data_IF_161961847356
#
_entry.id   IF_161961847356
#
_cell.length_a   1.000
_cell.length_b   1.000
_cell.length_c   1.000
_cell.angle_alpha   90.00
_cell.angle_beta   90.00
_cell.angle_gamma   90.00
#
_symmetry.space_group_name_H-M   'P 1'
#
loop_
_entity.id
_entity.type
_entity.pdbx_description
1 polymer ?
#
# COMPACT_ATOMS: atom_id res chain seq x y z
N UNK A 1 16.19 52.29 40.34
CA UNK A 1 15.40 50.80 41.43
C UNK A 1 14.17 50.75 40.48
N UNK A 2 13.15 51.41 40.23
CA UNK A 2 11.89 51.27 39.64
C UNK A 2 11.82 50.23 38.43
N UNK A 3 13.03 49.90 37.91
CA UNK A 3 12.94 49.30 36.69
C UNK A 3 12.99 47.81 37.21
N UNK A 4 14.20 47.35 38.03
CA UNK A 4 14.18 46.38 38.59
C UNK A 4 12.77 45.59 39.80
N UNK A 5 12.04 46.52 40.01
CA UNK A 5 10.77 46.55 40.59
C UNK A 5 9.72 45.90 39.83
N UNK A 6 10.04 46.32 37.88
CA UNK A 6 9.38 45.19 37.58
C UNK A 6 9.89 43.94 36.81
N UNK A 7 11.24 44.03 36.75
CA UNK A 7 12.06 42.73 36.03
C UNK A 7 11.73 41.54 36.52
N UNK A 8 12.02 42.11 37.84
CA UNK A 8 12.46 41.08 38.85
C UNK A 8 11.00 40.35 39.02
N UNK A 9 9.94 40.72 39.52
CA UNK A 9 8.45 40.35 39.57
C UNK A 9 7.88 39.34 38.34
N UNK A 10 8.47 40.10 37.07
CA UNK A 10 8.03 39.47 35.90
C UNK A 10 8.52 38.22 35.40
N UNK A 11 9.94 38.39 35.26
CA UNK A 11 10.89 36.86 35.19
C UNK A 11 10.55 35.94 36.22
N UNK A 12 10.13 35.85 37.78
CA UNK A 12 9.54 35.18 38.78
C UNK A 12 8.35 34.59 38.27
N UNK A 13 7.54 35.57 37.13
CA UNK A 13 5.70 34.95 36.87
C UNK A 13 6.21 34.21 36.01
N UNK A 14 7.19 34.82 35.27
CA UNK A 14 7.40 33.89 33.41
C UNK A 14 7.78 32.35 34.36
N UNK A 15 8.96 32.58 35.12
CA UNK A 15 9.48 31.37 35.92
C UNK A 15 8.23 30.36 36.29
N UNK A 16 7.55 31.02 36.92
CA UNK A 16 6.63 30.22 37.86
C UNK A 16 4.94 29.94 37.43
N UNK A 17 4.67 30.42 36.56
CA UNK A 17 3.48 30.49 35.52
C UNK A 17 3.68 30.14 34.30
N UNK A 18 4.42 30.44 33.71
CA UNK A 18 4.68 30.53 32.58
C UNK A 18 5.03 29.62 31.76
N UNK A 19 6.54 28.78 32.12
CA UNK A 19 7.37 28.21 32.07
C UNK A 19 6.59 26.26 32.56
N UNK A 20 6.10 26.36 34.04
CA UNK A 20 5.16 25.00 33.87
C UNK A 20 3.55 24.65 32.71
N UNK A 21 3.39 25.88 32.64
CA UNK A 21 2.39 25.80 31.48
C UNK A 21 3.22 25.56 29.97
N UNK A 22 4.24 26.31 30.07
CA UNK A 22 4.86 25.58 28.45
C UNK A 22 4.87 24.17 28.58
N UNK A 23 5.99 23.78 29.42
CA UNK A 23 5.74 22.31 29.74
C UNK A 23 4.74 21.51 29.00
N UNK A 24 3.68 21.84 30.41
CA UNK A 24 2.26 20.78 30.16
C UNK A 24 1.78 21.00 28.62
N UNK A 25 1.91 22.66 28.66
CA UNK A 25 1.02 22.62 26.60
C UNK A 25 2.43 21.43 25.93
N UNK A 26 3.41 21.57 25.74
CA UNK A 26 4.69 20.71 25.23
C UNK A 26 4.08 19.02 25.39
N UNK A 27 3.46 18.44 26.69
CA UNK A 27 3.05 17.21 26.92
C UNK A 27 1.44 17.33 26.52
N UNK A 28 0.72 18.18 25.99
CA UNK A 28 -0.61 18.10 25.36
C UNK A 28 -0.59 17.72 24.09
N UNK A 29 0.76 18.67 23.23
CA UNK A 29 0.69 18.06 22.06
C UNK A 29 1.30 16.74 21.82
N UNK A 30 1.86 16.12 22.68
CA UNK A 30 2.22 14.65 22.47
C UNK A 30 1.23 13.55 22.58
N UNK A 31 0.31 13.93 24.17
CA UNK A 31 -0.91 13.52 24.28
C UNK A 31 -2.05 13.63 22.98
N UNK A 32 -2.06 14.62 21.89
CA UNK A 32 -2.96 15.11 21.44
C UNK A 32 -2.95 14.30 19.94
N UNK A 33 -1.54 13.96 19.31
CA UNK A 33 -1.38 13.16 18.69
C UNK A 33 -0.60 11.72 18.36
N UNK A 34 -0.62 11.90 19.78
CA UNK A 34 0.10 10.03 20.07
C UNK A 34 1.49 10.40 19.26
N UNK A 35 2.40 10.83 19.29
CA UNK A 35 3.76 11.32 18.29
C UNK A 35 4.92 12.14 19.36
N UNK A 36 5.95 11.07 19.68
CA UNK A 36 6.76 11.58 19.79
C UNK A 36 8.10 12.57 19.10
N UNK A 37 7.75 12.30 17.78
CA UNK A 37 8.09 12.80 16.59
C UNK A 37 8.34 14.61 16.30
N UNK A 38 6.63 14.92 16.59
CA UNK A 38 6.14 15.95 16.14
C UNK A 38 6.30 16.61 17.59
N UNK A 39 6.58 16.36 18.89
CA UNK A 39 7.17 16.70 19.75
C UNK A 39 8.88 16.71 19.74
N UNK A 40 9.56 16.38 19.36
CA UNK A 40 10.58 16.30 19.37
C UNK A 40 10.96 17.81 18.26
N UNK A 41 10.26 17.78 17.50
CA UNK A 41 10.83 18.67 16.23
C UNK A 41 10.08 20.27 16.81
N UNK A 42 9.05 20.26 18.13
CA UNK A 42 8.43 21.50 18.63
C UNK A 42 9.96 21.73 19.35
N UNK A 43 10.41 20.55 20.13
CA UNK A 43 11.70 20.78 21.17
C UNK A 43 13.12 21.57 20.26
N UNK A 44 13.07 21.43 19.06
CA UNK A 44 14.02 21.74 18.34
C UNK A 44 14.03 23.50 17.34
N UNK A 45 12.69 23.76 18.07
CA UNK A 45 12.29 25.29 17.13
C UNK A 45 13.44 26.23 17.88
N UNK A 46 13.96 27.43 17.38
CA UNK A 46 14.46 28.72 17.82
C UNK A 46 13.67 28.69 18.82
N UNK A 47 12.54 29.54 18.67
CA UNK A 47 11.58 30.22 19.87
C UNK A 47 11.83 29.22 21.33
N UNK A 48 11.35 28.25 21.16
CA UNK A 48 11.90 27.21 22.29
C UNK A 48 12.71 27.56 22.83
N UNK A 49 13.61 27.06 22.23
CA UNK A 49 15.10 27.14 22.56
C UNK A 49 15.78 28.46 23.40
N UNK A 50 15.45 29.41 22.69
CA UNK A 50 15.60 31.00 23.18
C UNK A 50 14.96 31.50 24.21
N UNK A 51 13.57 31.21 24.40
CA UNK A 51 12.93 31.26 25.52
C UNK A 51 13.47 29.96 26.67
N UNK A 52 13.91 29.09 26.44
CA UNK A 52 14.26 28.01 27.54
C UNK A 52 15.68 29.14 28.34
N UNK A 53 16.36 29.32 27.03
CA UNK A 53 17.89 29.69 27.48
C UNK A 53 17.77 30.90 28.45
N UNK A 54 17.32 31.68 27.75
CA UNK A 54 16.84 33.18 27.96
C UNK A 54 16.28 33.04 29.29
N UNK A 55 15.33 31.98 29.84
CA UNK A 55 14.62 32.10 31.26
C UNK A 55 15.87 31.74 32.23
N UNK A 56 16.90 30.50 31.97
CA UNK A 56 17.58 30.23 33.06
C UNK A 56 19.28 31.11 32.92
N UNK A 57 18.91 32.31 31.77
CA UNK A 57 20.34 33.02 31.61
C UNK A 57 19.59 34.11 32.76
N UNK A 58 18.31 34.80 32.96
CA UNK A 58 17.93 35.52 33.67
C UNK A 58 18.19 35.70 35.07
N UNK A 59 17.60 34.64 35.20
CA UNK A 59 17.11 33.73 36.83
C UNK A 59 18.71 33.90 37.03
N UNK A 60 19.64 33.22 36.54
CA UNK A 60 21.46 33.88 36.98
C UNK A 60 22.00 35.05 36.81
N UNK A 61 21.30 35.54 36.12
CA UNK A 61 21.12 37.22 36.23
C UNK A 61 20.81 37.61 37.46
N UNK A 62 19.68 37.69 37.58
CA UNK A 62 19.31 37.73 39.40
C UNK A 62 19.47 37.31 40.30
N UNK A 63 19.95 35.98 40.10
CA UNK A 63 21.16 35.80 41.56
C UNK A 63 22.03 36.25 41.61
N UNK A 64 23.10 36.63 40.84
CA UNK A 64 24.62 37.40 40.56
C UNK A 64 24.13 38.85 41.16
N UNK A 65 22.98 39.23 40.61
CA UNK A 65 22.76 40.85 41.42
C UNK A 65 22.35 40.61 42.93
N UNK A 66 21.96 39.94 42.66
CA UNK A 66 21.16 40.02 44.75
C UNK A 66 22.71 39.73 45.46
N UNK A 67 23.61 38.59 44.71
CA UNK A 67 25.05 38.51 45.23
C UNK A 67 25.96 39.53 45.09
N UNK A 68 25.64 40.52 44.44
CA UNK A 68 26.53 41.57 44.27
C UNK A 68 26.06 42.54 45.25
N UNK A 69 25.10 42.65 45.45
CA UNK A 69 23.82 44.14 46.23
C UNK A 69 24.87 43.31 47.88
N UNK A 70 24.96 41.79 48.46
CA UNK A 70 24.64 41.41 49.50
C UNK A 70 26.87 41.61 49.87
N UNK A 71 27.84 41.24 49.15
CA UNK A 71 29.05 41.21 48.95
C UNK A 71 29.93 42.47 48.35
N UNK A 72 28.50 43.87 48.29
CA UNK A 72 29.36 45.28 48.04
C UNK A 72 30.03 44.98 46.73
N UNK A 73 29.54 44.60 45.80
CA UNK A 73 30.10 44.56 43.92
C UNK A 73 29.72 46.09 44.06
N UNK A 74 31.11 47.31 42.66
CA UNK A 74 31.25 48.36 42.80
C UNK A 74 29.77 48.74 41.79
N UNK A 75 29.47 50.24 42.05
CA UNK A 75 28.50 51.15 41.52
C UNK A 75 28.39 50.66 40.40
N UNK A 76 29.20 50.63 39.46
CA UNK A 76 29.16 50.55 38.08
C UNK A 76 29.22 49.30 37.80
N UNK A 77 29.56 47.67 38.08
CA UNK A 77 29.40 46.72 38.34
C UNK A 77 27.52 46.47 37.91
N UNK A 78 26.84 47.09 39.11
CA UNK A 78 25.42 47.25 39.40
C UNK A 78 24.72 48.02 38.84
N UNK A 79 25.30 48.77 37.98
CA UNK A 79 24.51 49.69 36.77
C UNK A 79 24.65 48.38 35.85
N UNK A 80 25.35 48.27 35.15
CA UNK A 80 25.77 47.15 33.85
C UNK A 80 25.00 45.94 34.27
N UNK A 81 25.00 45.34 35.49
CA UNK A 81 23.94 44.60 35.66
C UNK A 81 22.63 44.31 35.76
N UNK A 82 21.90 45.77 36.05
CA UNK A 82 20.37 46.48 36.27
C UNK A 82 19.99 46.17 34.38
N UNK A 83 21.37 46.86 33.27
CA UNK A 83 20.99 47.20 32.14
C UNK A 83 20.98 45.94 31.20
N UNK A 84 21.59 44.57 31.86
CA UNK A 84 21.88 43.87 31.13
C UNK A 84 20.49 42.56 31.65
N UNK A 85 20.02 43.04 33.12
CA UNK A 85 18.65 42.37 33.36
C UNK A 85 17.61 43.20 32.77
N UNK A 86 17.26 44.19 32.17
CA UNK A 86 16.32 44.73 31.36
C UNK A 86 16.49 44.12 30.27
N UNK A 87 17.73 44.26 29.22
CA UNK A 87 17.44 43.60 28.56
C UNK A 87 17.21 41.91 28.19
N UNK A 88 17.40 41.31 28.78
CA UNK A 88 17.28 40.19 29.10
C UNK A 88 16.04 39.94 29.49
N UNK A 89 15.35 40.93 30.06
CA UNK A 89 13.75 40.31 30.68
C UNK A 89 12.93 40.83 29.24
N UNK A 90 12.75 41.78 28.65
CA UNK A 90 12.67 42.66 27.13
C UNK A 90 12.52 41.08 26.10
N UNK A 91 13.86 41.24 26.17
CA UNK A 91 14.17 39.43 25.45
C UNK A 91 13.27 38.59 25.44
N UNK A 92 13.23 37.59 26.51
CA UNK A 92 12.77 36.72 27.14
C UNK A 92 10.87 36.74 27.09
N UNK A 93 10.71 38.29 26.97
CA UNK A 93 8.74 38.73 27.14
C UNK A 93 8.66 38.69 25.26
N UNK A 94 9.58 38.81 24.41
CA UNK A 94 9.04 38.69 23.17
C UNK A 94 9.39 37.42 22.69
N UNK A 95 10.61 36.24 23.42
CA UNK A 95 10.50 35.18 23.01
C UNK A 95 9.54 34.09 23.57
N UNK A 96 8.90 34.56 24.80
CA UNK A 96 7.48 34.17 25.16
C UNK A 96 6.34 34.08 24.26
N UNK A 97 6.31 35.22 24.05
CA UNK A 97 4.92 35.17 22.41
C UNK A 97 5.50 35.15 21.93
N UNK A 98 6.28 34.83 21.13
CA UNK A 98 6.81 33.82 19.71
C UNK A 98 7.17 31.95 20.08
N UNK A 99 7.17 32.52 21.39
CA UNK A 99 6.93 30.33 21.93
C UNK A 99 5.08 30.66 21.59
N UNK A 100 4.57 31.27 22.48
CA UNK A 100 3.21 31.08 22.49
C UNK A 100 2.30 30.96 21.22
N UNK A 101 2.83 31.92 19.81
CA UNK A 101 2.39 31.84 18.62
C UNK A 101 2.91 30.20 18.15
N UNK A 102 4.20 29.80 18.44
CA UNK A 102 4.44 28.83 18.02
C UNK A 102 3.78 27.01 18.89
N UNK A 103 3.45 27.50 19.80
CA UNK A 103 2.49 26.20 20.44
C UNK A 103 1.24 26.52 19.71
N UNK A 104 0.64 27.50 19.34
CA UNK A 104 -1.01 27.91 18.44
C UNK A 104 -0.71 26.93 17.51
N UNK A 105 0.40 27.25 16.23
CA UNK A 105 0.61 26.50 15.27
C UNK A 105 0.31 24.92 15.53
N UNK A 106 1.56 24.33 15.96
CA UNK A 106 1.49 22.64 16.97
C UNK A 106 0.25 22.17 17.74
N UNK A 107 -0.66 23.12 17.98
CA UNK A 107 -1.54 22.38 18.80
C UNK A 107 -2.67 23.00 17.24
N UNK A 108 -2.90 23.46 16.42
CA UNK A 108 -3.87 23.55 15.34
C UNK A 108 -3.66 22.23 14.48
N UNK A 109 -5.00 21.64 13.95
CA UNK A 109 -4.89 20.02 13.20
C UNK A 109 -3.87 20.86 11.58
N UNK A 110 -4.65 22.31 11.17
CA UNK A 110 -4.65 22.68 9.67
C UNK A 110 -3.01 23.09 10.06
N UNK A 111 -3.00 24.18 10.84
CA UNK A 111 -1.68 24.89 10.74
C UNK A 111 -0.22 23.89 10.78
N UNK A 112 -0.56 22.75 11.71
CA UNK A 112 0.62 21.94 11.98
C UNK A 112 0.87 21.43 10.75
N UNK A 113 0.06 20.58 10.01
CA UNK A 113 0.12 20.15 8.66
C UNK A 113 0.56 21.54 7.81
N UNK A 114 0.21 22.29 7.38
CA UNK A 114 0.59 23.29 6.31
C UNK A 114 2.08 23.79 7.02
N UNK A 115 2.32 24.14 7.87
CA UNK A 115 4.06 23.97 8.30
C UNK A 115 4.76 22.91 8.60
N UNK A 116 4.29 21.83 8.40
CA UNK A 116 5.32 20.53 7.88
C UNK A 116 5.88 20.74 6.56
N UNK A 117 5.08 20.40 6.03
CA UNK A 117 4.57 20.84 4.30
C UNK A 117 5.47 21.69 3.98
N UNK A 118 5.34 22.78 4.03
CA UNK A 118 6.18 24.28 3.96
C UNK A 118 7.71 24.01 4.44
N UNK A 119 7.83 23.56 5.77
CA UNK A 119 9.12 23.35 6.27
C UNK A 119 9.91 22.24 4.98
N UNK A 120 9.15 20.96 5.09
CA UNK A 120 9.22 19.85 3.95
C UNK A 120 9.89 20.27 2.79
N UNK A 121 8.91 21.20 2.10
CA UNK A 121 9.57 22.00 0.44
C UNK A 121 9.37 20.68 -0.21
N UNK A 122 8.53 19.29 -0.36
CA UNK A 122 9.04 17.83 -1.21
C UNK A 122 10.11 17.06 -0.50
N UNK A 123 10.87 17.25 0.37
CA UNK A 123 12.29 16.63 0.15
C UNK A 123 11.62 15.74 1.12
N UNK A 124 10.80 15.11 1.51
CA UNK A 124 10.18 14.33 2.70
C UNK A 124 11.29 13.82 3.90
N UNK A 125 11.50 14.63 4.38
CA UNK A 125 12.14 14.89 5.28
C UNK A 125 11.37 14.54 6.59
N UNK A 126 10.24 15.21 6.85
CA UNK A 126 9.23 14.81 7.58
C UNK A 126 8.23 14.14 7.05
N UNK A 127 8.68 12.99 6.46
CA UNK A 127 7.59 12.09 5.94
C UNK A 127 7.05 11.37 7.37
N UNK A 128 7.39 11.10 7.77
CA UNK A 128 7.01 10.27 9.48
C UNK A 128 6.50 10.68 10.08
N UNK A 129 6.39 11.99 10.42
CA UNK A 129 6.01 12.83 11.31
C UNK A 129 4.21 13.29 10.39
N UNK A 130 4.77 13.75 9.29
CA UNK A 130 3.35 13.83 8.49
C UNK A 130 2.57 12.55 8.50
N UNK A 131 2.94 11.19 8.40
CA UNK A 131 2.74 9.85 8.31
C UNK A 131 1.91 10.02 9.81
N UNK A 132 2.35 9.91 11.02
CA UNK A 132 1.29 10.34 12.31
C UNK A 132 0.67 11.21 12.06
N UNK A 133 0.38 12.52 11.65
CA UNK A 133 -0.28 13.63 11.58
C UNK A 133 -1.49 12.94 10.72
N UNK A 134 -1.43 12.52 9.65
CA UNK A 134 -2.58 12.00 9.02
C UNK A 134 -3.20 10.67 9.07
N UNK A 135 -2.59 9.70 10.10
CA UNK A 135 -3.01 8.46 10.58
C UNK A 135 -3.99 9.45 11.74
N UNK A 136 -3.68 9.84 12.80
CA UNK A 136 -4.41 11.34 13.56
C UNK A 136 -5.83 11.79 12.65
N UNK A 137 -5.49 12.38 11.59
CA UNK A 137 -6.93 12.81 10.60
C UNK A 137 -7.90 11.85 10.44
N UNK A 138 -7.06 10.69 10.05
CA UNK A 138 -8.17 9.50 9.43
C UNK A 138 -9.28 9.31 10.22
N UNK A 139 -8.25 8.73 11.68
CA UNK A 139 -9.28 8.37 12.95
C UNK A 139 -10.25 9.30 13.73
N UNK A 140 -9.68 10.74 13.21
CA UNK A 140 -10.76 11.52 13.91
C UNK A 140 -11.83 12.03 13.00
N UNK A 141 -11.90 11.83 11.35
CA UNK A 141 -12.55 11.34 10.48
C UNK A 141 -12.30 10.45 9.21
N UNK A 142 -13.04 9.72 9.56
CA UNK A 142 -12.30 8.62 8.35
C UNK A 142 -13.48 8.45 6.81
N UNK A 143 -13.91 9.69 7.03
CA UNK A 143 -14.61 10.08 5.72
C UNK A 143 -13.95 11.01 5.04
N UNK A 144 -13.67 12.15 5.85
CA UNK A 144 -12.92 12.80 4.78
C UNK A 144 -11.11 12.29 5.24
N UNK A 145 -10.94 11.85 3.39
CA UNK A 145 -9.27 11.73 3.39
C UNK A 145 -8.88 13.83 3.45
N UNK A 146 -7.73 13.46 4.14
CA UNK A 146 -6.70 14.97 3.79
C UNK A 146 -6.13 14.79 2.53
N UNK A 147 -6.56 15.67 1.55
CA UNK A 147 -6.09 15.29 0.53
C UNK A 147 -4.69 15.98 0.11
N UNK A 148 -4.13 17.31 1.45
CA UNK A 148 -3.15 17.29 1.04
C UNK A 148 -2.12 16.32 1.57
N UNK A 149 -2.39 15.53 2.62
CA UNK A 149 -0.98 14.59 2.95
C UNK A 149 -1.55 13.59 2.07
N UNK A 150 -2.80 13.13 1.24
CA UNK A 150 -3.23 11.91 0.30
C UNK A 150 -1.99 11.93 -0.98
N UNK A 151 -1.90 13.85 -1.27
CA UNK A 151 -0.98 14.14 -2.46
C UNK A 151 0.26 14.27 -2.11
N UNK A 152 1.01 14.71 -1.35
CA UNK A 152 2.00 14.38 -0.72
C UNK A 152 2.71 13.25 -0.39
N UNK A 153 2.24 11.85 -0.31
CA UNK A 153 2.69 10.64 -0.05
C UNK A 153 2.55 10.13 -1.46
N UNK A 154 1.22 10.12 -2.73
CA UNK A 154 1.29 9.89 -3.46
C UNK A 154 2.01 10.85 -4.58
N UNK A 155 2.76 11.75 -4.52
CA UNK A 155 3.78 12.43 -4.70
C UNK A 155 5.50 11.71 -4.37
N UNK A 156 5.26 11.44 -3.18
CA UNK A 156 6.63 10.99 -2.46
C UNK A 156 6.50 9.31 -3.15
N UNK A 157 5.97 8.38 -3.42
CA UNK A 157 5.75 7.04 -4.18
C UNK A 157 5.98 7.14 -5.77
N UNK A 158 5.14 7.94 -6.08
CA UNK A 158 5.78 8.38 -7.82
C UNK A 158 6.55 9.29 -8.39
N UNK A 159 7.38 9.70 -7.43
CA UNK A 159 9.03 10.33 -7.30
C UNK A 159 9.79 8.69 -7.53
N UNK A 160 9.98 7.60 -6.32
CA UNK A 160 10.78 6.81 -6.26
C UNK A 160 10.40 5.90 -7.24
N UNK A 161 8.88 5.88 -7.96
CA UNK A 161 9.24 5.15 -9.24
C UNK A 161 10.06 6.14 -10.25
N UNK A 162 9.67 7.39 -10.52
CA UNK A 162 10.20 8.21 -11.26
C UNK A 162 11.50 7.53 -11.78
N UNK A 163 12.56 7.91 -10.32
CA UNK A 163 13.67 7.85 -10.50
C UNK A 163 14.18 6.37 -10.81
N UNK A 164 13.50 5.62 -10.86
CA UNK A 164 14.37 3.60 -10.82
C UNK A 164 13.85 3.07 -12.36
N UNK A 165 12.80 4.03 -13.01
CA UNK A 165 12.14 3.67 -13.93
C UNK A 165 12.88 3.87 -15.32
N UNK A 166 14.43 4.30 -15.65
CA UNK A 166 15.44 4.12 -16.21
C UNK A 166 16.29 2.75 -16.31
N UNK A 167 16.29 2.10 -14.65
CA UNK A 167 16.86 0.95 -14.63
C UNK A 167 16.19 -0.20 -15.14
N UNK A 168 17.05 -1.25 -15.65
CA UNK A 168 16.12 -3.03 -16.08
C UNK A 168 16.16 -3.41 -14.57
N UNK A 169 16.37 -3.28 -13.34
CA UNK A 169 15.95 -3.75 -12.30
C UNK A 169 14.43 -3.53 -11.73
N UNK A 170 14.14 -5.02 -10.99
CA UNK A 170 13.19 -4.23 -10.12
C UNK A 170 12.79 -3.00 -9.62
N UNK A 171 12.06 -2.34 -8.88
CA UNK A 171 11.88 -1.03 -7.98
C UNK A 171 11.97 -2.15 -6.23
N UNK A 172 12.96 -1.38 -5.55
CA UNK A 172 13.16 -2.02 -4.39
C UNK A 172 12.57 -1.11 -3.43
N UNK A 173 11.65 -0.77 -3.09
CA UNK A 173 11.33 0.18 -1.82
C UNK A 173 12.04 -0.23 -0.53
N UNK A 174 12.28 0.95 -0.17
CA UNK A 174 13.10 0.78 1.89
C UNK A 174 12.06 0.21 2.50
N UNK A 175 12.00 -0.27 3.78
CA UNK A 175 11.61 -1.21 4.41
C UNK A 175 10.59 0.19 5.20
N UNK A 176 10.96 1.27 5.71
CA UNK A 176 10.20 2.45 6.08
C UNK A 176 9.06 2.40 5.02
N UNK A 177 9.44 2.37 3.66
CA UNK A 177 8.32 2.82 3.03
C UNK A 177 7.51 1.87 2.94
N UNK A 178 7.41 0.78 2.92
CA UNK A 178 6.62 -0.60 3.17
C UNK A 178 5.66 -0.21 4.85
N UNK A 179 6.90 -0.02 5.46
CA UNK A 179 5.84 0.76 7.12
C UNK A 179 4.82 1.39 6.90
N UNK A 180 5.11 2.58 5.71
CA UNK A 180 4.11 3.71 5.67
C UNK A 180 2.86 2.82 4.89
N UNK A 181 3.01 2.23 4.27
CA UNK A 181 2.34 1.28 3.52
C UNK A 181 1.02 0.58 4.51
N UNK A 182 1.87 -0.63 5.27
CA UNK A 182 1.44 -0.91 5.76
C UNK A 182 0.48 -0.32 7.76
N UNK A 183 1.18 0.91 7.99
CA UNK A 183 0.40 1.35 8.85
C UNK A 183 -1.09 1.92 8.58
N UNK A 184 -0.87 2.79 7.03
CA UNK A 184 -2.20 3.21 6.79
C UNK A 184 -3.31 2.19 6.37
N UNK A 185 -2.65 0.75 5.80
CA UNK A 185 -3.59 -0.22 5.72
C UNK A 185 -4.13 -0.40 6.87
N UNK A 186 -3.61 -0.44 7.99
CA UNK A 186 -4.19 -0.85 9.24
C UNK A 186 -5.71 0.19 9.38
N UNK A 187 -5.15 1.79 9.62
CA UNK A 187 -6.22 2.35 9.85
C UNK A 187 -7.71 1.69 8.16
N UNK A 188 -7.39 1.33 7.43
CA UNK A 188 -7.85 0.99 6.26
C UNK A 188 -9.23 -0.45 6.96
N UNK A 189 -8.40 -0.97 7.86
CA UNK A 189 -8.70 -2.31 8.39
C UNK A 189 -9.69 -1.96 9.55
N UNK A 190 -9.78 -0.58 10.29
CA UNK A 190 -10.52 -0.25 11.43
C UNK A 190 -11.84 0.56 10.50
N UNK A 191 -11.34 0.82 9.60
CA UNK A 191 -12.45 1.83 8.66
C UNK A 191 -13.81 0.88 8.24
N UNK A 192 -15.37 1.68 7.49
CA UNK A 192 -15.97 1.00 6.80
C UNK A 192 -15.57 0.79 5.30
N UNK A 193 -16.30 0.23 4.65
CA UNK A 193 -16.10 0.17 2.98
C UNK A 193 -16.26 1.50 2.54
N UNK A 194 -16.92 2.49 3.02
CA UNK A 194 -17.22 3.90 2.30
C UNK A 194 -16.77 4.79 2.99
N UNK A 195 -15.26 4.59 3.85
CA UNK A 195 -14.53 5.16 4.31
C UNK A 195 -13.00 5.00 4.22
N UNK A 196 -11.50 5.82 4.16
CA UNK A 196 -10.68 5.67 3.94
C UNK A 196 -10.68 5.47 2.28
N UNK A 197 -11.72 6.08 1.42
CA UNK A 197 -11.81 4.96 0.34
C UNK A 197 -10.24 5.00 -0.63
N UNK A 198 -9.98 6.22 -0.96
CA UNK A 198 -8.96 6.47 -0.70
C UNK A 198 -7.49 5.56 -0.99
N UNK A 199 -7.42 5.19 0.20
CA UNK A 199 -6.36 4.58 1.16
C UNK A 199 -6.75 3.13 0.42
N UNK A 200 -8.02 2.99 0.72
CA UNK A 200 -8.24 0.99 0.12
C UNK A 200 -7.69 0.92 -1.11
N UNK A 201 -7.50 2.05 -2.34
CA UNK A 201 -6.42 1.86 -3.86
C UNK A 201 -5.15 2.02 -3.58
N UNK A 202 -4.88 3.62 -2.57
CA UNK A 202 -3.30 3.57 -2.69
C UNK A 202 -2.56 3.13 -1.74
N UNK A 203 -2.82 2.25 -0.58
CA UNK A 203 -2.17 1.89 0.21
C UNK A 203 -2.41 0.22 0.20
N UNK A 204 -3.67 -0.23 0.65
CA UNK A 204 -4.39 -1.37 0.89
C UNK A 204 -3.89 -2.29 -0.59
N UNK A 205 -4.61 -1.59 -1.29
CA UNK A 205 -5.00 -2.34 -3.03
C UNK A 205 -3.35 -2.31 -3.26
N UNK A 206 -2.37 -1.38 -3.09
CA UNK A 206 -1.29 -1.15 -3.38
C UNK A 206 -0.65 -0.25 -4.79
N UNK A 207 -1.66 0.40 -5.42
CA UNK A 207 -1.38 1.35 -6.14
C UNK A 207 0.12 2.46 -6.26
N UNK A 208 0.11 2.74 -4.68
CA UNK A 208 1.74 3.66 -4.18
C UNK A 208 2.59 2.77 -4.29
N UNK A 209 2.66 1.09 -4.47
CA UNK A 209 3.58 0.35 -4.77
C UNK A 209 3.62 -0.08 -6.09
N UNK A 210 3.02 -0.07 -6.70
CA UNK A 210 2.82 -0.60 -8.63
C UNK A 210 2.62 0.51 -9.08
N UNK A 211 2.27 1.66 -8.74
CA UNK A 211 1.66 2.49 -9.76
C UNK A 211 0.70 2.58 -10.75
N UNK A 212 0.91 3.60 -11.70
CA UNK A 212 -0.15 2.96 -12.87
C UNK A 212 0.73 3.13 -13.94
N UNK A 213 -0.33 3.59 -15.09
CA UNK A 213 0.60 3.18 -16.61
C UNK A 213 1.33 4.94 -16.72
N UNK A 214 2.40 5.45 -15.56
CA UNK A 214 2.80 6.14 -16.02
C UNK A 214 4.89 5.80 -15.99
N UNK A 215 5.03 5.51 -15.49
CA UNK A 215 6.22 4.37 -15.16
C UNK A 215 6.20 2.90 -15.24
N UNK A 216 6.86 2.52 -16.13
CA UNK A 216 7.07 0.77 -16.29
C UNK A 216 8.43 0.61 -15.40
N UNK A 217 7.87 -0.19 -14.22
CA UNK A 217 9.31 -0.79 -13.19
C UNK A 217 8.90 -2.00 -12.86
N UNK A 218 9.73 -3.26 -12.99
CA UNK A 218 9.00 -4.87 -12.90
C UNK A 218 9.30 -4.77 -11.74
N UNK A 219 7.55 -5.01 -10.93
CA UNK A 219 7.58 -5.22 -9.62
C UNK A 219 8.77 -6.17 -8.52
N UNK A 220 8.83 -5.72 -7.31
CA UNK A 220 9.58 -6.28 -6.85
C UNK A 220 9.00 -8.04 -6.20
N UNK A 221 10.01 -8.90 -5.85
CA UNK A 221 9.34 -9.93 -4.71
C UNK A 221 8.40 -9.37 -3.17
N UNK A 222 9.46 -8.71 -3.02
CA UNK A 222 9.37 -7.62 -1.72
C UNK A 222 8.02 -7.24 -1.93
N UNK A 223 7.66 -6.62 -2.58
CA UNK A 223 6.78 -5.90 -2.97
C UNK A 223 5.20 -6.48 -3.02
N UNK A 224 5.32 -7.93 -3.58
CA UNK A 224 4.22 -8.63 -4.03
C UNK A 224 4.00 -9.36 -2.88
N UNK A 225 5.00 -10.10 -2.02
CA UNK A 225 5.13 -10.35 -0.41
C UNK A 225 4.22 -9.32 0.75
N UNK A 226 4.41 -8.22 -0.10
CA UNK A 226 3.62 -6.80 1.16
C UNK A 226 2.40 -6.59 0.69
N UNK A 227 1.96 -6.83 -0.77
CA UNK A 227 0.54 -6.69 -1.52
C UNK A 227 0.10 -7.71 -0.68
N UNK A 228 0.52 -9.33 -1.22
CA UNK A 228 0.05 -10.14 -0.43
C UNK A 228 -0.41 -10.10 0.63
N UNK A 229 0.31 -10.09 1.58
CA UNK A 229 0.11 -9.76 2.74
C UNK A 229 -1.58 -8.58 3.53
N UNK A 230 -1.24 -7.36 2.59
CA UNK A 230 -2.43 -6.49 2.91
C UNK A 230 -3.37 -7.45 2.62
N UNK A 231 -3.80 -7.58 1.45
CA UNK A 231 -5.12 -8.22 0.35
C UNK A 231 -5.37 -9.50 1.20
N UNK A 232 -4.48 -10.67 1.63
CA UNK A 232 -4.76 -11.66 2.52
C UNK A 232 -5.30 -11.09 3.86
N UNK A 233 -5.26 -9.96 4.55
CA UNK A 233 -5.43 -9.50 5.95
C UNK A 233 -6.92 -9.00 5.69
N UNK A 234 -6.67 -8.21 4.48
CA UNK A 234 -8.02 -7.87 3.74
C UNK A 234 -9.16 -8.95 3.88
N UNK A 235 -9.34 -9.97 3.30
CA UNK A 235 -10.04 -10.96 2.83
C UNK A 235 -11.01 -11.85 3.92
N UNK A 236 -9.67 -11.94 4.90
CA UNK A 236 -9.46 -12.18 6.26
C UNK A 236 -10.78 -11.79 7.22
N UNK A 237 -10.46 -10.25 6.93
CA UNK A 237 -11.28 -9.05 7.70
C UNK A 237 -12.53 -8.85 6.93
N UNK A 238 -12.82 -9.95 6.15
CA UNK A 238 -14.59 -9.12 5.10
C UNK A 238 -14.56 -7.91 4.31
N UNK A 239 -13.30 -8.13 3.60
CA UNK A 239 -13.18 -6.56 3.12
C UNK A 239 -12.39 -7.25 2.04
N UNK A 240 -12.96 -8.00 1.20
CA UNK A 240 -12.00 -8.86 -0.10
C UNK A 240 -12.28 -7.42 -1.09
N UNK A 241 -13.66 -6.69 -1.15
CA UNK A 241 -13.66 -5.50 -2.24
C UNK A 241 -12.49 -5.06 -2.43
N UNK A 242 -11.20 -4.75 -1.46
CA UNK A 242 -9.88 -4.45 -1.58
C UNK A 242 -9.12 -5.50 -2.53
N UNK A 243 -9.62 -6.49 -2.78
CA UNK A 243 -8.92 -7.59 -3.88
C UNK A 243 -9.67 -7.11 -5.56
N UNK A 244 -10.37 -6.88 -5.27
CA UNK A 244 -10.94 -6.44 -6.51
C UNK A 244 -10.29 -5.08 -6.93
N UNK A 245 -10.10 -3.95 -6.07
CA UNK A 245 -9.60 -2.85 -6.43
C UNK A 245 -8.03 -3.23 -6.54
N UNK A 246 -7.47 -4.12 -5.85
CA UNK A 246 -5.89 -4.73 -6.29
C UNK A 246 -5.73 -5.20 -8.32
N UNK A 247 -6.82 -6.07 -8.68
CA UNK A 247 -7.42 -6.07 -9.58
C UNK A 247 -7.49 -5.21 -10.50
N UNK A 248 -8.26 -4.70 -10.41
CA UNK A 248 -7.92 -3.16 -10.93
C UNK A 248 -7.28 -2.28 -11.71
N UNK A 249 -5.89 -1.99 -10.58
CA UNK A 249 -4.41 -1.69 -10.77
C UNK A 249 -3.36 -2.20 -11.14
N UNK A 250 -3.79 -3.93 -10.97
CA UNK A 250 -2.54 -4.17 -11.84
C UNK A 250 -2.51 -5.11 -13.17
N UNK A 251 -4.27 -5.10 -13.14
CA UNK A 251 -4.68 -5.24 -14.81
C UNK A 251 -3.72 -3.82 -15.44
N UNK A 252 -4.02 -2.89 -14.96
CA UNK A 252 -3.78 -1.09 -16.24
C UNK A 252 -1.93 -1.82 -15.87
N UNK A 253 -1.76 -2.21 -14.74
CA UNK A 253 -0.37 -2.51 -14.89
C UNK A 253 -0.12 -3.04 -16.06
N UNK A 254 -0.55 -4.22 -16.21
CA UNK A 254 -0.08 -5.25 -17.08
C UNK A 254 -0.85 -5.08 -18.35
N UNK A 255 -1.78 -4.18 -19.23
CA UNK A 255 -2.00 -3.74 -19.75
C UNK A 255 -0.81 -3.18 -20.70
N UNK A 256 -0.37 -2.32 -19.91
CA UNK A 256 0.85 -1.25 -19.50
C UNK A 256 2.33 -1.99 -20.33
N UNK A 257 2.94 -3.29 -19.90
CA UNK A 257 4.06 -3.63 -19.57
C UNK A 257 4.24 -3.61 -20.96
N UNK A 258 5.74 -2.85 -21.72
CA UNK A 258 6.03 -2.88 -22.80
C UNK A 258 6.36 -4.22 -23.36
N UNK A 259 5.74 -4.39 -24.78
CA UNK A 259 5.84 -5.65 -25.78
C UNK A 259 7.84 -5.75 -26.05
N UNK A 260 8.72 -6.48 -26.82
CA UNK A 260 9.15 -6.07 -27.13
C UNK A 260 9.60 -7.32 -28.06
N UNK A 261 9.93 -6.84 -29.53
CA UNK A 261 10.30 -7.19 -30.72
C UNK A 261 11.01 -8.27 -30.40
N UNK A 262 11.39 -9.19 -31.41
CA UNK A 262 12.58 -10.09 -31.48
C UNK A 262 13.54 -9.05 -32.61
N UNK A 263 14.81 -9.15 -32.21
CA UNK A 263 15.68 -8.73 -32.72
C UNK A 263 16.83 -9.97 -33.69
N UNK A 264 16.45 -10.13 -34.41
CA UNK A 264 17.07 -10.95 -35.14
C UNK A 264 18.23 -10.67 -36.08
N UNK A 265 19.63 -11.09 -35.59
CA UNK A 265 20.87 -10.69 -36.11
C UNK A 265 20.98 -11.28 -37.41
N UNK A 266 22.00 -11.11 -38.13
CA UNK A 266 22.63 -11.64 -39.05
C UNK A 266 22.72 -12.91 -39.29
N UNK A 267 22.74 -13.76 -38.38
CA UNK A 267 23.13 -15.27 -37.77
C UNK A 267 21.75 -15.96 -37.53
N UNK A 268 20.52 -15.30 -37.35
CA UNK A 268 19.16 -15.67 -37.32
C UNK A 268 19.09 -15.71 -35.72
N UNK A 269 20.79 -15.14 -35.10
CA UNK A 269 19.85 -15.46 -33.36
C UNK A 269 18.89 -14.17 -32.87
N UNK A 270 18.84 -14.61 -31.96
CA UNK A 270 17.86 -13.36 -31.40
C UNK A 270 18.70 -12.72 -30.38
N UNK A 271 19.16 -10.96 -30.36
CA UNK A 271 19.90 -11.00 -29.89
C UNK A 271 19.01 -10.67 -28.41
N UNK A 272 18.03 -9.60 -28.11
CA UNK A 272 17.11 -9.12 -27.05
C UNK A 272 16.40 -10.28 -26.36
N UNK A 273 17.20 -11.82 -26.44
CA UNK A 273 16.10 -13.13 -26.14
C UNK A 273 16.19 -12.98 -24.58
N UNK A 274 17.41 -12.20 -23.90
CA UNK A 274 17.14 -11.92 -22.33
C UNK A 274 15.96 -11.41 -21.71
N UNK A 275 15.50 -9.97 -22.64
CA UNK A 275 15.22 -8.82 -22.20
C UNK A 275 13.17 -9.65 -22.83
N UNK A 276 13.25 -10.19 -23.82
CA UNK A 276 12.22 -11.04 -24.10
C UNK A 276 11.39 -12.05 -22.80
N UNK A 277 12.51 -12.85 -22.79
CA UNK A 277 11.75 -13.93 -21.30
C UNK A 277 12.30 -13.77 -20.09
N UNK A 278 12.62 -11.93 -19.94
CA UNK A 278 12.54 -11.53 -18.82
C UNK A 278 11.09 -10.70 -18.68
N UNK A 279 10.72 -10.46 -19.92
CA UNK A 279 9.26 -9.63 -19.71
C UNK A 279 8.18 -10.75 -19.85
N UNK A 280 8.37 -12.00 -20.66
CA UNK A 280 7.64 -12.92 -20.03
C UNK A 280 7.00 -13.69 -18.84
N UNK A 281 8.43 -13.96 -18.37
CA UNK A 281 8.53 -13.90 -16.96
C UNK A 281 8.33 -12.98 -15.95
N UNK A 282 7.73 -11.65 -16.27
CA UNK A 282 6.99 -10.55 -15.14
C UNK A 282 5.77 -10.67 -15.76
N UNK A 283 5.28 -11.01 -16.97
CA UNK A 283 4.01 -11.59 -16.88
C UNK A 283 3.03 -12.51 -16.36
N UNK A 284 4.04 -13.79 -16.79
CA UNK A 284 4.10 -15.02 -15.60
C UNK A 284 3.30 -14.67 -14.16
N UNK A 285 4.93 -13.93 -13.49
CA UNK A 285 4.76 -13.65 -12.27
C UNK A 285 3.49 -13.18 -11.64
N UNK A 286 2.35 -11.89 -12.73
CA UNK A 286 1.38 -10.94 -12.03
C UNK A 286 0.34 -12.33 -13.03
N UNK A 287 0.20 -13.49 -13.61
CA UNK A 287 -0.65 -14.07 -13.86
C UNK A 287 -0.89 -15.86 -12.44
N UNK A 288 0.64 -15.88 -12.30
CA UNK A 288 0.42 -17.02 -11.10
C UNK A 288 -0.19 -16.09 -9.88
N UNK A 289 0.47 -14.86 -9.34
CA UNK A 289 -0.13 -13.62 -8.15
C UNK A 289 -1.51 -13.92 -8.02
N UNK A 290 -2.77 -13.33 -9.72
CA UNK A 290 -3.91 -12.87 -9.39
C UNK A 290 -4.87 -14.68 -9.61
N UNK A 291 -3.83 -15.35 -10.19
CA UNK A 291 -4.85 -17.27 -9.82
C UNK A 291 -4.70 -18.08 -8.86
N UNK A 292 -3.84 -17.40 -8.06
CA UNK A 292 -3.91 -18.06 -6.73
C UNK A 292 -4.60 -17.10 -5.76
N UNK A 293 -4.27 -15.59 -6.26
CA UNK A 293 -5.43 -14.42 -5.30
C UNK A 293 -6.75 -14.95 -5.58
N UNK A 294 -7.01 -15.57 -6.72
CA UNK A 294 -8.74 -16.53 -7.00
C UNK A 294 -8.68 -17.48 -6.48
N UNK A 295 -7.63 -18.06 -6.11
CA UNK A 295 -7.99 -19.47 -4.86
C UNK A 295 -7.93 -18.86 -4.09
N UNK A 296 -6.96 -17.92 -2.97
CA UNK A 296 -7.80 -17.30 -1.85
C UNK A 296 -8.99 -16.55 -1.66
N UNK A 297 -9.83 -16.22 -2.88
CA UNK A 297 -11.00 -15.40 -2.37
C UNK A 297 -12.08 -16.87 -2.70
N UNK A 298 -11.46 -18.05 -2.93
CA UNK A 298 -12.78 -19.13 -3.51
C UNK A 298 -12.85 -19.57 -2.11
N UNK A 299 -11.62 -19.73 -1.56
CA UNK A 299 -11.27 -20.78 -0.39
C UNK A 299 -11.92 -19.70 0.87
N UNK A 300 -11.87 -18.61 0.99
CA UNK A 300 -12.62 -17.69 1.61
C UNK A 300 -13.98 -17.46 1.62
N UNK A 301 -14.71 -18.13 0.60
CA UNK A 301 -16.01 -18.32 0.17
C UNK A 301 -16.47 -16.70 -0.97
N UNK A 302 -15.78 -15.86 -1.15
CA UNK A 302 -15.85 -14.51 -1.79
C UNK A 302 -16.11 -14.78 -3.26
N UNK A 303 -17.00 -15.51 -3.49
CA UNK A 303 -17.66 -15.61 -4.73
C UNK A 303 -18.76 -14.54 -5.78
N UNK A 304 -19.05 -13.41 -5.11
CA UNK A 304 -19.16 -12.30 -5.80
C UNK A 304 -18.11 -11.53 -5.89
N UNK A 305 -16.76 -11.31 -5.25
CA UNK A 305 -15.82 -10.75 -5.43
C UNK A 305 -14.99 -11.23 -7.26
N UNK A 306 -15.19 -12.48 -6.82
CA UNK A 306 -14.92 -13.45 -7.96
C UNK A 306 -15.34 -13.09 -9.43
N UNK A 307 -16.45 -12.50 -9.39
CA UNK A 307 -17.50 -12.71 -10.21
C UNK A 307 -17.19 -11.14 -10.97
N UNK A 308 -17.21 -10.62 -9.81
CA UNK A 308 -17.25 -9.19 -9.81
C UNK A 308 -15.55 -8.79 -10.56
N UNK A 309 -14.20 -9.48 -10.41
CA UNK A 309 -13.40 -9.59 -11.58
C UNK A 309 -13.43 -10.45 -12.95
N UNK A 310 -14.32 -11.18 -12.94
CA UNK A 310 -14.69 -12.41 -14.18
C UNK A 310 -15.16 -11.34 -15.03
N UNK A 311 -15.98 -9.97 -14.86
CA UNK A 311 -16.82 -9.17 -15.68
C UNK A 311 -16.39 -7.91 -14.94
N UNK A 312 -15.31 -7.56 -14.94
CA UNK A 312 -14.83 -5.92 -14.38
C UNK A 312 -14.19 -4.90 -15.88
N UNK A 313 -14.18 -5.74 -16.70
CA UNK A 313 -13.79 -4.84 -18.28
C UNK A 313 -15.19 -4.17 -18.69
N UNK A 314 -14.89 -3.14 -19.55
CA UNK A 314 -16.14 -2.92 -20.66
C UNK A 314 -16.01 -3.45 -21.85
N UNK A 315 -14.88 -4.24 -21.99
CA UNK A 315 -15.52 -5.05 -23.65
C UNK A 315 -15.92 -5.93 -23.65
N UNK A 316 -17.01 -5.97 -24.76
CA UNK A 316 -18.10 -7.15 -24.82
C UNK A 316 -17.33 -8.07 -26.05
N UNK A 317 -17.32 -9.77 -25.79
CA UNK A 317 -17.09 -9.59 -24.64
C UNK A 317 -15.68 -9.66 -23.49
N UNK A 318 -16.20 -9.73 -22.36
CA UNK A 318 -14.88 -9.52 -21.22
C UNK A 318 -13.60 -10.37 -22.10
N UNK A 319 -12.87 -9.54 -22.38
CA UNK A 319 -11.64 -9.94 -22.54
C UNK A 319 -10.45 -9.41 -21.72
N UNK A 320 -9.12 -9.62 -21.66
CA UNK A 320 -8.42 -9.41 -20.55
C UNK A 320 -6.86 -9.73 -21.11
N UNK A 321 -6.49 -9.98 -22.73
CA UNK A 321 -5.00 -9.91 -23.52
C UNK A 321 -4.28 -11.02 -22.58
N UNK A 322 -5.20 -12.08 -22.32
CA UNK A 322 -4.51 -12.94 -21.68
C UNK A 322 -3.81 -13.11 -20.04
N UNK A 323 -3.92 -11.50 -19.47
CA UNK A 323 -4.42 -11.96 -17.60
C UNK A 323 -5.35 -12.86 -17.45
N UNK A 324 -6.29 -12.84 -17.57
CA UNK A 324 -6.62 -14.04 -17.44
C UNK A 324 -7.49 -14.63 -18.64
N UNK A 325 -7.42 -15.97 -18.91
CA UNK A 325 -8.10 -16.69 -20.02
C UNK A 325 -9.04 -16.55 -20.89
N UNK A 326 -8.65 -16.18 -22.38
CA UNK A 326 -10.14 -15.42 -22.92
C UNK A 326 -10.16 -16.97 -23.82
N UNK A 327 -9.69 -18.22 -23.72
CA UNK A 327 -9.79 -19.44 -24.30
C UNK A 327 -10.14 -20.56 -23.37
N UNK A 328 -10.83 -21.90 -23.68
CA UNK A 328 -10.82 -22.84 -23.33
C UNK A 328 -8.91 -22.93 -23.23
N UNK A 329 -8.58 -23.24 -24.16
CA UNK A 329 -7.23 -23.37 -24.52
C UNK A 329 -6.16 -23.11 -23.40
N UNK A 330 -5.90 -21.78 -23.56
CA UNK A 330 -5.26 -21.09 -22.39
C UNK A 330 -5.96 -21.35 -20.94
N UNK A 331 -7.44 -21.49 -20.69
CA UNK A 331 -7.58 -22.42 -19.19
C UNK A 331 -6.79 -23.44 -18.99
N UNK A 332 -6.79 -24.74 -20.18
CA UNK A 332 -6.33 -25.86 -19.98
C UNK A 332 -4.40 -25.71 -19.83
N UNK A 333 -4.01 -25.19 -20.83
CA UNK A 333 -2.59 -24.03 -20.36
C UNK A 333 -2.47 -24.03 -19.53
N UNK A 334 -2.79 -23.20 -18.78
CA UNK A 334 -3.17 -22.53 -17.02
C UNK A 334 -2.75 -23.46 -15.85
N UNK A 335 -4.17 -24.53 -16.37
CA UNK A 335 -3.81 -25.60 -15.75
C UNK A 335 -2.80 -26.56 -15.81
N UNK A 336 -2.45 -26.83 -16.87
CA UNK A 336 -1.24 -27.76 -17.20
C UNK A 336 0.13 -27.05 -16.47
N UNK A 337 0.04 -26.07 -16.65
CA UNK A 337 1.41 -25.08 -16.23
C UNK A 337 1.49 -25.16 -14.64
N UNK A 338 0.30 -25.47 -13.73
CA UNK A 338 0.46 -25.25 -12.38
C UNK A 338 0.50 -26.92 -12.14
N UNK A 339 -0.11 -27.66 -12.65
CA UNK A 339 -0.25 -29.25 -11.93
C UNK A 339 1.68 -29.73 -12.75
N UNK A 340 2.01 -29.43 -13.86
CA UNK A 340 3.19 -30.28 -14.48
C UNK A 340 4.76 -29.60 -13.99
N UNK A 341 4.42 -28.34 -12.98
CA UNK A 341 5.59 -28.05 -12.53
C UNK A 341 5.30 -27.78 -10.97
N UNK A 342 4.99 -28.94 -10.28
CA UNK A 342 4.84 -28.97 -8.85
C UNK A 342 6.52 -28.64 -8.58
N UNK A 343 7.06 -29.00 -9.11
CA UNK A 343 8.64 -29.28 -8.82
C UNK A 343 9.71 -28.30 -9.28
N UNK A 344 8.92 -27.22 -10.08
CA UNK A 344 10.17 -26.16 -10.43
C UNK A 344 9.40 -25.01 -9.51
N UNK A 345 8.65 -24.14 -10.69
CA UNK A 345 8.29 -22.71 -10.29
C UNK A 345 6.87 -23.20 -9.04
N UNK A 346 6.17 -23.71 -8.99
CA UNK A 346 5.33 -23.62 -8.01
C UNK A 346 5.08 -24.42 -6.80
N UNK A 347 7.14 -24.72 -6.29
CA UNK A 347 7.34 -26.05 -5.32
C UNK A 347 7.24 -25.47 -3.93
N UNK A 348 6.97 -24.11 -3.78
CA UNK A 348 6.94 -23.53 -3.00
C UNK A 348 5.79 -22.13 -2.79
N UNK A 349 4.80 -22.81 -3.47
CA UNK A 349 3.43 -21.42 -4.05
C UNK A 349 2.86 -21.32 -2.32
N UNK A 350 2.88 -22.84 -1.02
CA UNK A 350 2.43 -22.21 0.22
C UNK A 350 3.15 -21.56 0.94
N UNK A 351 4.71 -21.56 0.51
CA UNK A 351 5.20 -20.61 1.26
C UNK A 351 4.88 -18.72 0.86
N UNK A 352 5.06 -18.70 -0.46
CA UNK A 352 5.40 -17.79 -1.29
C UNK A 352 3.56 -17.09 -1.19
N UNK A 353 2.59 -17.61 -0.80
CA UNK A 353 1.25 -17.09 -1.48
C UNK A 353 0.48 -18.17 0.14
N UNK A 354 0.74 -17.77 1.07
CA UNK A 354 -0.05 -18.44 2.25
C UNK A 354 -1.45 -18.13 2.34
N UNK A 355 -2.05 -19.07 2.70
CA UNK A 355 -3.94 -18.72 2.86
C UNK A 355 -3.80 -18.76 4.28
N UNK A 356 -5.04 -18.04 5.08
CA UNK A 356 -5.50 -18.00 6.04
C UNK A 356 -5.49 -19.02 6.95
N UNK A 357 -5.59 -19.47 8.22
CA UNK A 357 -5.57 -20.62 8.96
C UNK A 357 -5.32 -22.11 8.56
N UNK A 358 -4.46 -21.86 7.47
CA UNK A 358 -3.33 -23.08 6.76
C UNK A 358 -2.52 -23.43 7.54
N UNK A 359 -2.62 -24.25 8.93
CA UNK A 359 -1.59 -24.37 9.75
C UNK A 359 -1.26 -25.90 9.93
N UNK A 360 -0.05 -26.36 9.38
CA UNK A 360 0.39 -27.96 9.51
C UNK A 360 1.00 -28.48 8.33
N UNK A 361 2.01 -29.74 8.40
CA UNK A 361 1.57 -30.43 7.22
C UNK A 361 0.77 -31.23 6.62
N UNK A 362 -0.61 -31.38 7.27
CA UNK A 362 -1.61 -31.71 6.73
C UNK A 362 -2.61 -31.12 5.82
N UNK A 363 -2.18 -29.59 5.72
CA UNK A 363 -2.50 -28.45 4.84
C UNK A 363 -1.93 -28.27 3.19
N UNK A 364 -0.68 -29.29 3.59
CA UNK A 364 -0.16 -29.26 2.09
C UNK A 364 -0.93 -29.32 0.95
N UNK A 365 -0.58 -28.36 -0.11
CA UNK A 365 -1.16 -28.56 -1.69
C UNK A 365 -2.77 -28.10 -1.17
N UNK A 366 -3.03 -27.93 -0.26
CA UNK A 366 -4.70 -26.95 -0.29
C UNK A 366 -4.88 -25.53 -0.54
N UNK A 367 -3.76 -24.90 -1.30
CA UNK A 367 -3.47 -23.23 -1.49
C UNK A 367 -3.89 -23.75 -3.04
N UNK A 368 -2.59 -24.83 -3.79
CA UNK A 368 -2.97 -25.18 -5.45
C UNK A 368 -4.23 -25.90 -5.79
N UNK A 369 -4.69 -26.66 -4.62
CA UNK A 369 -6.35 -27.15 -5.13
C UNK A 369 -7.24 -26.64 -5.03
N UNK A 370 -7.24 -24.94 -4.03
CA UNK A 370 -7.89 -24.23 -4.42
C UNK A 370 -7.94 -23.43 -5.41
N UNK A 371 -6.77 -22.82 -6.18
CA UNK A 371 -6.57 -22.46 -7.40
C UNK A 371 -7.04 -23.43 -8.16
N UNK A 372 -6.56 -24.38 -8.35
CA UNK A 372 -7.06 -25.50 -9.54
C UNK A 372 -9.14 -25.28 -9.63
N UNK A 373 -9.64 -24.66 -8.32
CA UNK A 373 -10.89 -24.68 -8.28
C UNK A 373 -11.33 -23.03 -8.68
N UNK A 374 -10.36 -22.61 -8.99
CA UNK A 374 -10.45 -20.97 -9.16
C UNK A 374 -10.48 -21.01 -11.03
N UNK A 375 -9.63 -21.94 -11.87
CA UNK A 375 -9.45 -22.31 -12.96
C UNK A 375 -10.90 -23.40 -13.36
N UNK A 376 -11.10 -23.58 -12.27
CA UNK A 376 -12.53 -24.70 -12.76
C UNK A 376 -13.72 -23.50 -12.74
N UNK A 377 -13.30 -22.61 -12.12
CA UNK A 377 -14.70 -20.97 -11.86
C UNK A 377 -14.39 -20.49 -13.46
N UNK A 378 -13.22 -20.18 -13.97
CA UNK A 378 -12.89 -19.37 -15.29
C UNK A 378 -12.92 -20.24 -16.54
N UNK A 379 -12.76 -21.12 -16.60
CA UNK A 379 -13.24 -22.31 -17.26
C UNK A 379 -15.02 -22.18 -17.82
N UNK A 380 -15.61 -22.22 -16.72
CA UNK A 380 -16.96 -22.01 -16.40
C UNK A 380 -17.77 -21.06 -16.77
N UNK A 381 -16.93 -19.72 -16.52
CA UNK A 381 -17.04 -17.83 -17.25
C UNK A 381 -16.62 -18.11 -18.82
N UNK A 382 -16.20 -18.95 -19.44
CA UNK A 382 -16.36 -18.79 -20.97
C UNK A 382 -17.42 -18.91 -22.05
N UNK A 383 -18.26 -20.26 -21.18
CA UNK A 383 -19.76 -20.44 -21.42
C UNK A 383 -20.74 -19.48 -21.17
N UNK A 384 -20.57 -18.20 -20.37
CA UNK A 384 -21.37 -17.54 -20.52
C UNK A 384 -21.31 -16.12 -21.48
N UNK A 385 -19.88 -16.53 -21.81
CA UNK A 385 -19.12 -15.07 -22.72
C UNK A 385 -19.74 -15.33 -24.45
N UNK A 386 -20.40 -14.82 -24.61
CA UNK A 386 -21.11 -14.37 -26.15
C UNK A 386 -19.94 -13.80 -27.14
N UNK A 387 -19.89 -14.47 -28.18
CA UNK A 387 -18.80 -14.24 -29.15
C UNK A 387 -19.81 -13.49 -30.13
N UNK A 388 -19.55 -12.36 -31.09
CA UNK A 388 -20.14 -11.49 -31.66
C UNK A 388 -19.27 -11.30 -32.68
N UNK A 389 -17.68 -11.31 -32.30
CA UNK A 389 -16.84 -10.63 -33.26
C UNK A 389 -16.18 -11.92 -34.47
N UNK A 390 -16.03 -11.59 -35.11
CA UNK A 390 -15.26 -12.93 -36.46
C UNK A 390 -13.82 -12.80 -35.99
N UNK A 391 -12.93 -14.05 -35.20
CA UNK A 391 -11.81 -13.93 -35.07
C UNK A 391 -11.62 -14.26 -33.27
N UNK A 392 -12.72 -14.64 -32.73
CA UNK A 392 -12.27 -14.52 -31.30
C UNK A 392 -13.64 -15.74 -30.71
N UNK A 393 -13.15 -16.76 -30.44
CA UNK A 393 -14.06 -17.97 -29.88
C UNK A 393 -13.55 -18.70 -28.02
N UNK A 394 -14.04 -17.91 -27.44
CA UNK A 394 -14.01 -18.23 -25.91
C UNK A 394 -14.11 -19.79 -25.98
N UNK A 395 -14.65 -21.13 -27.08
CA UNK A 395 -14.39 -21.70 -26.47
C UNK A 395 -13.20 -22.91 -27.24
N UNK A 396 -12.55 -22.27 -28.28
CA UNK A 396 -11.56 -23.09 -28.43
C UNK A 396 -10.66 -23.29 -27.87
N UNK A 397 -10.62 -24.72 -28.07
CA UNK A 397 -9.49 -25.70 -26.73
C UNK A 397 -8.36 -26.28 -27.91
N UNK A 398 -8.74 -26.13 -29.28
CA UNK A 398 -6.97 -27.07 -30.08
C UNK A 398 -5.93 -26.41 -29.72
N UNK A 399 -4.94 -27.50 -29.90
CA UNK A 399 -3.47 -26.25 -30.44
C UNK A 399 -2.84 -26.58 -28.74
N UNK A 400 -2.91 -27.27 -27.71
CA UNK A 400 -2.20 -28.18 -26.85
C UNK A 400 -1.18 -29.09 -27.25
N UNK A 401 0.21 -28.69 -26.51
CA UNK A 401 1.60 -29.31 -27.17
C UNK A 401 1.37 -30.70 -26.59
N UNK A 402 2.18 -31.65 -27.23
CA UNK A 402 2.21 -33.12 -26.47
C UNK A 402 2.54 -33.20 -24.74
N UNK A 403 3.52 -32.48 -24.13
CA UNK A 403 3.89 -32.18 -22.56
C UNK A 403 2.23 -31.91 -22.02
N UNK A 404 1.37 -30.63 -22.67
CA UNK A 404 0.03 -30.04 -22.04
C UNK A 404 -0.76 -31.24 -22.27
N UNK A 405 -0.72 -32.02 -23.45
CA UNK A 405 -1.72 -33.17 -23.51
C UNK A 405 -1.67 -34.43 -22.39
N UNK A 406 -0.24 -34.82 -22.39
CA UNK A 406 0.28 -35.60 -20.98
C UNK A 406 -0.19 -35.08 -20.27
N UNK A 407 -0.31 -33.91 -19.79
CA UNK A 407 -0.54 -33.37 -18.23
C UNK A 407 -1.90 -33.25 -18.30
N UNK A 408 -2.86 -32.84 -19.11
CA UNK A 408 -4.31 -33.12 -19.21
C UNK A 408 -4.50 -34.38 -19.07
N UNK A 409 -4.04 -35.54 -19.38
CA UNK A 409 -4.53 -36.70 -19.31
C UNK A 409 -4.51 -37.32 -18.26
N UNK A 410 -3.55 -36.46 -17.55
CA UNK A 410 -3.17 -36.39 -15.87
C UNK A 410 -4.23 -36.55 -14.94
N UNK A 411 -4.99 -35.04 -15.39
CA UNK A 411 -5.79 -34.16 -14.77
C UNK A 411 -7.27 -34.39 -14.55
N UNK A 412 -7.46 -34.47 -15.78
CA UNK A 412 -8.70 -34.70 -16.44
C UNK A 412 -9.61 -34.96 -15.66
N UNK A 413 -9.54 -36.41 -15.26
CA UNK A 413 -10.98 -36.98 -13.92
C UNK A 413 -10.90 -36.04 -12.69
N UNK A 414 -10.32 -35.59 -12.56
CA UNK A 414 -10.67 -34.85 -11.48
C UNK A 414 -11.17 -33.37 -11.40
N UNK A 415 -10.72 -32.52 -12.31
CA UNK A 415 -11.10 -31.61 -13.45
C UNK A 415 -12.69 -31.89 -13.70
N UNK A 416 -13.09 -32.43 -14.43
CA UNK A 416 -14.13 -33.53 -14.38
C UNK A 416 -14.96 -33.41 -13.34
N UNK A 417 -14.71 -33.92 -12.50
CA UNK A 417 -15.45 -34.49 -10.83
C UNK A 417 -15.75 -33.22 -10.22
N UNK A 418 -14.71 -31.97 -10.59
CA UNK A 418 -14.80 -31.01 -9.80
C UNK A 418 -15.86 -30.21 -10.42
N UNK A 419 -16.17 -30.03 -11.79
CA UNK A 419 -16.73 -30.02 -12.71
C UNK A 419 -18.21 -30.17 -12.20
N UNK A 420 -18.00 -31.34 -12.12
CA UNK A 420 -19.60 -32.00 -12.13
C UNK A 420 -20.54 -30.99 -10.73
N UNK A 421 -19.50 -31.23 -9.63
CA UNK A 421 -19.68 -30.63 -8.51
C UNK A 421 -19.79 -29.43 -8.37
N UNK A 422 -19.82 -28.01 -9.04
CA UNK A 422 -19.62 -26.98 -9.74
C UNK A 422 -21.07 -26.72 -9.91
N UNK A 423 -21.06 -27.52 -11.11
CA UNK A 423 -22.73 -27.67 -12.12
C UNK A 423 -23.77 -27.37 -11.32
N UNK A 424 -23.58 -28.62 -10.13
CA UNK A 424 -24.65 -28.87 -9.39
C UNK A 424 -24.46 -27.82 -8.04
N UNK A 425 -23.78 -27.28 -7.45
CA UNK A 425 -24.36 -26.36 -6.85
C UNK A 425 -24.59 -25.01 -7.54
N UNK A 426 -25.90 -24.62 -7.65
CA UNK A 426 -26.81 -23.61 -7.60
C UNK A 426 -26.46 -22.26 -6.95
N UNK A 427 -26.10 -22.17 -6.04
CA UNK A 427 -25.71 -21.33 -5.07
C UNK A 427 -24.54 -20.38 -5.60
N UNK A 428 -23.69 -20.94 -5.39
CA UNK A 428 -22.39 -21.18 -6.72
C UNK A 428 -22.12 -20.50 -7.71
N UNK A 429 -22.94 -20.90 -8.32
CA UNK A 429 -23.00 -21.01 -9.82
C UNK A 429 -23.78 -19.23 -9.65
N UNK A 430 -24.54 -18.84 -9.06
CA UNK A 430 -25.73 -17.93 -8.88
C UNK A 430 -24.70 -16.37 -8.30
N UNK A 431 -23.66 -17.16 -7.24
CA UNK A 431 -23.01 -15.69 -6.34
C UNK A 431 -21.79 -15.76 -7.21
N UNK A 432 -21.37 -16.85 -7.86
CA UNK A 432 -20.22 -16.21 -9.31
C UNK A 432 -20.70 -15.44 -10.36
N UNK A 433 -21.54 -16.61 -11.42
CA UNK A 433 -22.06 -15.85 -12.44
C UNK A 433 -23.34 -14.74 -12.83
N UNK A 434 -23.98 -14.61 -11.60
CA UNK A 434 -25.61 -14.32 -11.51
C UNK A 434 -26.54 -14.82 -12.14
N UNK A 435 -27.32 -14.11 -12.88
CA UNK A 435 -28.24 -14.44 -14.07
C UNK A 435 -27.92 -14.95 -15.52
N UNK A 436 -27.03 -14.79 -15.63
CA UNK A 436 -26.11 -15.40 -17.06
C UNK A 436 -26.63 -16.89 -17.60
N UNK A 437 -26.44 -17.07 -18.25
CA UNK A 437 -26.95 -18.24 -19.09
C UNK A 437 -25.88 -18.75 -19.85
N UNK A 438 -25.48 -20.49 -20.03
CA UNK A 438 -24.85 -20.78 -21.06
C UNK A 438 -24.77 -21.06 -22.20
N UNK A 439 -23.96 -20.91 -23.26
CA UNK A 439 -24.08 -21.04 -24.24
C UNK A 439 -24.37 -22.00 -24.93
N UNK A 440 -23.61 -23.21 -24.09
CA UNK A 440 -23.44 -24.54 -24.06
C UNK A 440 -23.44 -25.41 -22.70
N UNK A 441 -23.80 -26.43 -22.58
CA UNK A 441 -23.57 -27.40 -21.43
C UNK A 441 -21.83 -27.68 -21.48
N UNK A 442 -21.39 -26.78 -20.27
CA UNK A 442 -19.94 -26.81 -19.81
C UNK A 442 -19.30 -28.33 -19.81
N UNK A 443 -19.99 -29.06 -19.25
CA UNK A 443 -19.36 -30.53 -18.96
C UNK A 443 -19.79 -31.25 -20.38
N UNK A 444 -20.82 -31.64 -21.17
CA UNK A 444 -20.92 -31.92 -22.34
C UNK A 444 -19.88 -31.54 -23.27
N UNK A 445 -19.02 -30.42 -23.00
CA UNK A 445 -18.62 -29.45 -23.68
C UNK A 445 -16.72 -30.39 -23.63
N UNK A 446 -16.59 -30.29 -22.19
CA UNK A 446 -15.29 -30.91 -21.88
C UNK A 446 -15.39 -32.12 -21.91
N UNK A 447 -16.42 -33.05 -21.96
CA UNK A 447 -16.41 -34.68 -22.30
C UNK A 447 -15.92 -35.11 -23.83
N UNK A 448 -16.34 -33.71 -24.85
CA UNK A 448 -15.79 -33.67 -26.46
C UNK A 448 -14.39 -33.33 -26.09
N UNK A 449 -13.93 -32.31 -25.65
CA UNK A 449 -12.18 -32.33 -25.27
C UNK A 449 -11.56 -33.58 -25.09
N UNK A 450 -12.05 -34.25 -24.00
CA UNK A 450 -10.99 -35.44 -23.67
C UNK A 450 -11.43 -36.78 -24.80
N UNK A 451 -12.56 -36.64 -25.47
CA UNK A 451 -12.33 -37.51 -27.08
C UNK A 451 -11.59 -36.87 -27.77
N UNK A 452 -11.38 -35.45 -27.83
CA UNK A 452 -10.74 -34.88 -28.92
C UNK A 452 -9.12 -35.51 -28.83
N UNK A 453 -8.54 -35.41 -27.71
CA UNK A 453 -7.38 -35.63 -27.15
C UNK A 453 -6.68 -36.89 -27.12
N UNK A 454 -7.64 -38.01 -27.15
CA UNK A 454 -8.00 -39.40 -26.84
C UNK A 454 -7.38 -40.23 -28.05
N UNK A 455 -7.86 -39.19 -29.36
CA UNK A 455 -7.80 -39.55 -30.65
C UNK A 455 -6.75 -38.84 -32.00
N UNK A 456 -6.05 -37.76 -31.14
CA UNK A 456 -5.08 -37.01 -31.93
C UNK A 456 -3.93 -37.45 -30.61
#
# INVERSE_FOLDING_TARGET
MEILSICIPLVIAIFAMAFPLAINEIGSINSKYNSERIVEIFRKEFEWKWFNNLLYISLILIAIYTCGRAFGFSIRWMHVLIWTIFISTLLLSLFLILFVKKVFIYKSDILLRDYLLHLDKGKYKFKEELLELYIYFIRKDKIVTDEELWMYFSKYYHQLRSETSSSTNSLEFSRDDYEIVWKLHREVMESDQNQTVLLQYNASAGEWLIGRHEYYSRISEDTFRTIWNNLNNAIVNNKSYIAVKFFTIVYDYFEHIPEISPQVDDDGSISNKDIIDRRLSERQDIIDFITVLGGLLYFNSKLRDIGTIFYYTQSQPPNYKAFLPATIRQCLQLYCKLWGNEQGRYSLIDVDYPFPALVGIGESGKVLGNTFKFIILEYIRLFTLHSYFHGYDPLDFTGLNENDIDSFNRFKSWFRERLVEFLDDRQLLKATFGDREFTQDPLAFFDRIDHHYQTT
#
